data_IF_592380426043
#
_entry.id   IF_592380426043
#
_cell.length_a   1.000
_cell.length_b   1.000
_cell.length_c   1.000
_cell.angle_alpha   90.00
_cell.angle_beta   90.00
_cell.angle_gamma   90.00
#
_symmetry.space_group_name_H-M   'P 1'
#
loop_
_entity.id
_entity.type
_entity.pdbx_description
1 polymer ?
2 non-polymer ?
3 non-polymer ?
4 non-polymer ?
5 water ?
#
# COMPACT_ATOMS: atom_id res chain seq x y z
N UNK A 3 -2.15 2.40 -33.25
CA UNK A 3 -3.47 2.49 -33.93
C UNK A 3 -4.55 1.88 -33.02
N UNK A 4 -4.26 0.74 -32.40
CA UNK A 4 -5.14 0.05 -31.39
C UNK A 4 -4.31 -0.09 -30.10
N UNK A 5 -3.30 0.76 -29.99
CA UNK A 5 -2.43 0.96 -28.80
C UNK A 5 -3.23 1.71 -27.75
N UNK A 6 -2.90 1.55 -26.51
CA UNK A 6 -3.76 2.05 -25.42
C UNK A 6 -3.08 1.89 -24.08
N UNK A 7 -3.05 2.98 -23.32
CA UNK A 7 -2.36 3.09 -22.03
C UNK A 7 -3.31 3.70 -21.00
N UNK A 8 -3.39 3.10 -19.85
CA UNK A 8 -4.23 3.57 -18.73
C UNK A 8 -3.29 3.83 -17.56
N UNK A 9 -3.22 5.09 -17.09
CA UNK A 9 -2.58 5.40 -15.79
C UNK A 9 -3.61 5.37 -14.64
N UNK A 10 -3.16 4.85 -13.53
CA UNK A 10 -3.86 4.92 -12.22
C UNK A 10 -2.81 5.33 -11.23
N UNK A 11 -3.24 5.83 -10.10
CA UNK A 11 -2.39 6.28 -8.99
C UNK A 11 -2.69 5.48 -7.75
N UNK A 12 -1.63 5.12 -7.04
CA UNK A 12 -1.67 4.53 -5.69
C UNK A 12 -0.95 5.49 -4.75
N UNK A 13 -1.44 5.60 -3.53
CA UNK A 13 -0.77 6.28 -2.42
C UNK A 13 -0.42 5.23 -1.37
N UNK A 14 0.86 5.07 -1.09
CA UNK A 14 1.33 4.25 0.05
C UNK A 14 1.76 5.26 1.13
N UNK A 15 1.61 4.91 2.39
CA UNK A 15 1.99 5.84 3.45
C UNK A 15 2.03 5.15 4.77
N UNK A 16 2.41 5.90 5.79
CA UNK A 16 2.45 5.36 7.16
C UNK A 16 2.48 6.53 8.11
N UNK A 17 1.94 6.28 9.26
CA UNK A 17 2.01 7.18 10.42
C UNK A 17 2.73 6.41 11.51
N UNK A 18 3.44 7.11 12.36
CA UNK A 18 4.12 6.54 13.52
C UNK A 18 4.18 7.60 14.60
N UNK A 19 4.00 7.20 15.85
CA UNK A 19 4.18 8.11 16.98
C UNK A 19 4.67 7.33 18.20
N UNK A 20 5.50 8.01 18.98
CA UNK A 20 5.96 7.58 20.32
C UNK A 20 4.73 7.52 21.24
N UNK A 21 4.44 6.37 21.79
CA UNK A 21 3.50 6.24 22.93
C UNK A 21 4.04 7.12 24.06
N UNK A 22 3.17 7.88 24.71
CA UNK A 22 3.47 8.61 25.99
C UNK A 22 4.07 7.66 27.01
N UNK A 23 3.71 6.37 26.94
CA UNK A 23 4.22 5.28 27.82
C UNK A 23 4.34 3.99 27.01
N UNK A 24 5.47 3.26 27.10
CA UNK A 24 5.63 2.02 26.34
C UNK A 24 4.60 0.98 26.82
N UNK A 25 4.33 -0.05 26.02
CA UNK A 25 3.46 -1.18 26.42
C UNK A 25 4.23 -2.09 27.40
N UNK A 26 3.51 -2.89 28.16
CA UNK A 26 4.06 -4.04 28.92
C UNK A 26 5.20 -4.68 28.14
N UNK A 27 5.02 -4.91 26.83
CA UNK A 27 5.97 -5.69 25.97
C UNK A 27 7.15 -4.83 25.53
N UNK A 28 7.17 -3.55 25.93
CA UNK A 28 8.26 -2.62 25.57
C UNK A 28 8.07 -2.01 24.18
N UNK A 29 6.90 -2.16 23.57
CA UNK A 29 6.54 -1.46 22.32
C UNK A 29 6.50 0.04 22.64
N UNK A 30 7.36 0.78 21.97
CA UNK A 30 7.55 2.23 22.19
C UNK A 30 6.68 2.99 21.20
N UNK A 31 6.27 2.35 20.11
CA UNK A 31 5.64 3.11 19.01
C UNK A 31 4.32 2.50 18.60
N UNK A 32 3.40 3.39 18.21
CA UNK A 32 2.24 3.04 17.37
C UNK A 32 2.61 3.34 15.92
N UNK A 33 2.27 2.46 15.01
CA UNK A 33 2.31 2.84 13.58
C UNK A 33 1.15 2.25 12.80
N UNK A 34 0.97 2.82 11.63
CA UNK A 34 -0.10 2.44 10.68
C UNK A 34 0.47 2.64 9.26
N UNK A 35 0.38 1.60 8.46
CA UNK A 35 0.78 1.62 7.03
C UNK A 35 -0.43 1.30 6.12
N UNK A 36 -0.47 1.90 4.94
CA UNK A 36 -1.70 1.84 4.11
C UNK A 36 -1.35 1.93 2.65
N UNK A 37 -2.26 1.40 1.86
CA UNK A 37 -2.41 1.65 0.40
C UNK A 37 -3.79 2.18 0.14
N UNK A 38 -3.88 3.31 -0.58
CA UNK A 38 -5.15 3.91 -0.93
C UNK A 38 -5.03 4.50 -2.32
N UNK A 39 -6.15 4.88 -2.92
CA UNK A 39 -6.17 5.71 -4.12
C UNK A 39 -6.24 7.19 -3.75
N UNK A 40 -6.10 8.11 -4.71
CA UNK A 40 -6.47 9.49 -4.49
C UNK A 40 -7.97 9.60 -4.13
N UNK A 41 -8.38 10.78 -3.70
CA UNK A 41 -9.77 11.06 -3.26
C UNK A 41 -10.73 10.87 -4.44
N UNK A 42 -11.86 10.22 -4.20
CA UNK A 42 -12.93 10.02 -5.21
C UNK A 42 -12.58 8.90 -6.22
N UNK A 43 -11.43 8.23 -6.05
CA UNK A 43 -11.09 7.00 -6.81
C UNK A 43 -11.32 5.79 -5.94
N UNK A 44 -11.55 4.68 -6.59
CA UNK A 44 -11.92 3.42 -5.93
C UNK A 44 -11.01 2.30 -6.42
N UNK A 45 -9.82 2.14 -5.82
CA UNK A 45 -8.78 1.21 -6.32
C UNK A 45 -9.26 -0.22 -6.14
N UNK A 46 -10.34 -0.42 -5.42
CA UNK A 46 -10.85 -1.79 -5.20
C UNK A 46 -11.38 -2.37 -6.53
N UNK A 47 -11.71 -1.52 -7.51
CA UNK A 47 -12.12 -1.98 -8.86
C UNK A 47 -11.00 -2.77 -9.54
N UNK A 48 -9.72 -2.51 -9.24
CA UNK A 48 -8.62 -3.24 -9.95
C UNK A 48 -7.69 -3.96 -8.99
N UNK A 49 -7.79 -3.70 -7.69
CA UNK A 49 -6.91 -4.31 -6.67
C UNK A 49 -7.61 -5.52 -6.08
N UNK A 50 -7.06 -6.72 -6.29
CA UNK A 50 -7.59 -7.97 -5.70
C UNK A 50 -7.35 -7.93 -4.18
N UNK A 51 -6.10 -7.70 -3.78
CA UNK A 51 -5.70 -7.65 -2.37
C UNK A 51 -4.38 -6.91 -2.24
N UNK A 52 -4.08 -6.48 -1.04
CA UNK A 52 -2.75 -5.97 -0.65
C UNK A 52 -2.20 -6.84 0.45
N UNK A 53 -0.95 -7.26 0.27
CA UNK A 53 -0.13 -7.99 1.25
C UNK A 53 0.98 -7.09 1.78
N UNK A 54 0.98 -6.91 3.08
CA UNK A 54 2.01 -6.25 3.88
C UNK A 54 2.86 -7.32 4.56
N UNK A 55 4.17 -7.35 4.26
CA UNK A 55 5.14 -8.33 4.80
C UNK A 55 5.87 -7.65 5.97
N UNK A 56 5.42 -7.88 7.20
CA UNK A 56 6.01 -7.23 8.40
C UNK A 56 7.35 -7.92 8.71
N UNK A 57 8.16 -7.33 9.56
CA UNK A 57 9.36 -7.94 10.15
C UNK A 57 9.02 -9.36 10.65
N UNK A 58 9.95 -10.33 10.49
CA UNK A 58 9.73 -11.79 10.76
C UNK A 58 9.34 -11.95 12.25
N UNK A 59 9.66 -10.97 13.09
CA UNK A 59 9.39 -10.99 14.56
C UNK A 59 7.91 -10.86 14.86
N UNK A 60 7.09 -10.31 13.94
CA UNK A 60 5.65 -10.04 14.16
C UNK A 60 4.87 -11.34 14.06
N UNK A 61 3.81 -11.51 14.87
CA UNK A 61 2.93 -12.64 14.68
C UNK A 61 2.22 -12.46 13.33
N UNK A 62 2.04 -13.55 12.58
CA UNK A 62 1.44 -13.54 11.24
C UNK A 62 2.01 -12.41 10.43
N UNK A 63 3.32 -12.42 10.08
CA UNK A 63 3.95 -11.27 9.41
C UNK A 63 3.38 -10.99 8.00
N UNK A 64 2.81 -11.98 7.34
CA UNK A 64 2.17 -11.82 6.02
C UNK A 64 0.74 -11.35 6.27
N UNK A 65 0.54 -10.04 6.29
CA UNK A 65 -0.76 -9.41 6.61
C UNK A 65 -1.49 -9.08 5.32
N UNK A 66 -2.69 -9.58 5.18
CA UNK A 66 -3.44 -9.52 3.90
C UNK A 66 -4.67 -8.65 4.12
N UNK A 67 -4.96 -7.75 3.18
CA UNK A 67 -6.25 -7.02 3.10
C UNK A 67 -6.88 -7.30 1.74
N UNK A 68 -8.02 -7.96 1.71
CA UNK A 68 -8.67 -8.32 0.43
C UNK A 68 -9.70 -7.24 0.09
N UNK A 69 -9.90 -6.27 0.97
CA UNK A 69 -10.81 -5.14 0.70
C UNK A 69 -10.40 -3.93 1.55
N UNK A 70 -10.82 -2.73 1.15
CA UNK A 70 -10.43 -1.53 1.86
C UNK A 70 -11.07 -1.58 3.24
N UNK A 71 -10.42 -1.03 4.27
CA UNK A 71 -9.14 -0.33 4.06
C UNK A 71 -7.98 -1.30 3.87
N UNK A 72 -7.05 -0.98 2.98
CA UNK A 72 -5.76 -1.68 2.85
C UNK A 72 -4.78 -1.08 3.85
N UNK A 73 -4.68 -1.63 5.05
CA UNK A 73 -3.78 -1.05 6.07
C UNK A 73 -3.42 -2.08 7.12
N UNK A 74 -2.33 -1.84 7.81
CA UNK A 74 -1.97 -2.54 9.06
C UNK A 74 -1.79 -1.50 10.12
N UNK A 75 -2.40 -1.69 11.27
CA UNK A 75 -2.13 -0.95 12.52
C UNK A 75 -1.35 -1.84 13.48
N UNK A 76 -0.25 -1.35 14.01
CA UNK A 76 0.61 -2.13 14.91
C UNK A 76 1.23 -1.22 15.94
N UNK A 77 1.82 -1.83 16.94
CA UNK A 77 2.82 -1.22 17.83
C UNK A 77 4.12 -2.02 17.66
N UNK A 78 5.25 -1.42 17.96
CA UNK A 78 6.54 -2.07 17.74
C UNK A 78 7.66 -1.27 18.35
N UNK A 79 8.89 -1.71 18.15
CA UNK A 79 10.10 -1.18 18.82
C UNK A 79 11.01 -0.44 17.81
N UNK A 80 10.90 -0.75 16.51
CA UNK A 80 11.83 -0.22 15.48
C UNK A 80 11.18 -0.21 14.09
N UNK A 81 11.71 0.64 13.22
CA UNK A 81 11.36 0.68 11.80
C UNK A 81 11.94 -0.52 11.09
N UNK A 82 11.45 -0.81 9.88
CA UNK A 82 12.06 -1.81 8.99
C UNK A 82 11.58 -1.53 7.58
N UNK A 83 12.16 -2.24 6.64
CA UNK A 83 11.76 -2.30 5.21
C UNK A 83 10.63 -3.32 5.05
N UNK A 84 9.50 -2.87 4.54
CA UNK A 84 8.28 -3.67 4.41
C UNK A 84 7.98 -3.86 2.92
N UNK A 85 8.15 -5.08 2.39
CA UNK A 85 7.62 -5.40 1.07
C UNK A 85 6.10 -5.25 1.10
N UNK A 86 5.54 -4.53 0.14
CA UNK A 86 4.07 -4.41 -0.01
C UNK A 86 3.73 -4.86 -1.41
N UNK A 87 2.90 -5.88 -1.52
CA UNK A 87 2.45 -6.36 -2.82
C UNK A 87 1.03 -5.92 -3.03
N UNK A 88 0.79 -5.34 -4.18
CA UNK A 88 -0.56 -4.96 -4.64
C UNK A 88 -0.93 -5.87 -5.81
N UNK A 89 -1.80 -6.82 -5.57
CA UNK A 89 -2.26 -7.81 -6.56
C UNK A 89 -3.41 -7.20 -7.33
N UNK A 90 -3.52 -7.50 -8.61
CA UNK A 90 -4.52 -6.87 -9.48
C UNK A 90 -5.59 -7.90 -9.85
N UNK A 91 -6.78 -7.42 -10.20
CA UNK A 91 -7.86 -8.20 -10.86
C UNK A 91 -7.57 -8.25 -12.37
N UNK A 92 -6.40 -8.79 -12.72
CA UNK A 92 -5.83 -8.84 -14.09
C UNK A 92 -5.65 -10.30 -14.47
N UNK A 93 -6.14 -10.69 -15.64
CA UNK A 93 -6.06 -12.09 -16.11
C UNK A 93 -4.64 -12.36 -16.56
N UNK A 94 -3.91 -11.31 -17.00
CA UNK A 94 -2.59 -11.44 -17.67
C UNK A 94 -1.54 -10.68 -16.87
N UNK A 95 -0.37 -10.49 -17.42
CA UNK A 95 0.74 -9.76 -16.79
C UNK A 95 0.51 -8.26 -17.02
N UNK A 96 0.90 -7.40 -16.07
CA UNK A 96 1.31 -7.82 -14.73
C UNK A 96 0.12 -8.08 -13.78
N UNK A 97 0.31 -9.03 -12.87
CA UNK A 97 -0.71 -9.53 -11.91
C UNK A 97 -0.58 -8.75 -10.62
N UNK A 98 0.61 -8.26 -10.33
CA UNK A 98 0.89 -7.57 -9.07
C UNK A 98 2.00 -6.55 -9.28
N UNK A 99 2.14 -5.62 -8.35
CA UNK A 99 3.35 -4.79 -8.24
C UNK A 99 3.83 -4.85 -6.80
N UNK A 100 5.14 -4.95 -6.63
CA UNK A 100 5.84 -5.02 -5.32
C UNK A 100 6.57 -3.69 -5.05
N UNK A 101 6.40 -3.14 -3.88
CA UNK A 101 7.05 -1.89 -3.45
C UNK A 101 7.90 -2.29 -2.26
N UNK A 102 9.03 -1.66 -2.09
CA UNK A 102 9.89 -1.80 -0.89
C UNK A 102 9.58 -0.60 -0.04
N UNK A 103 8.77 -0.74 1.01
CA UNK A 103 8.28 0.42 1.80
C UNK A 103 9.18 0.62 3.02
N UNK A 104 9.68 1.84 3.15
CA UNK A 104 10.53 2.25 4.29
C UNK A 104 9.61 2.60 5.47
N UNK A 105 9.29 1.64 6.32
CA UNK A 105 8.53 1.96 7.56
C UNK A 105 9.49 2.41 8.65
N UNK A 106 9.69 3.71 8.77
CA UNK A 106 10.62 4.29 9.76
C UNK A 106 9.79 5.02 10.81
N UNK A 107 10.28 4.97 12.05
CA UNK A 107 9.62 5.55 13.24
C UNK A 107 10.33 6.86 13.60
N UNK A 108 9.72 7.68 14.44
CA UNK A 108 10.30 8.95 14.93
C UNK A 108 11.19 8.66 16.15
N UNK A 109 12.47 9.04 16.07
CA UNK A 109 13.44 8.96 17.20
C UNK A 109 12.95 9.86 18.32
N UNK A 110 12.91 9.34 19.54
CA UNK A 110 12.33 10.03 20.72
C UNK A 110 12.75 11.50 20.65
N UNK A 111 11.80 12.41 20.92
CA UNK A 111 12.02 13.87 20.84
C UNK A 111 11.55 14.44 19.50
N UNK A 112 11.38 13.61 18.48
CA UNK A 112 10.89 14.06 17.14
C UNK A 112 9.39 13.86 17.06
N UNK A 113 8.68 14.78 16.39
CA UNK A 113 7.22 14.68 16.30
C UNK A 113 6.80 13.46 15.49
N UNK A 114 5.49 13.13 15.44
CA UNK A 114 5.01 11.95 14.72
C UNK A 114 5.40 11.95 13.23
N UNK A 115 5.48 10.78 12.65
CA UNK A 115 5.72 10.63 11.20
C UNK A 115 4.37 10.58 10.49
N UNK A 116 4.26 11.30 9.39
CA UNK A 116 3.05 11.21 8.53
C UNK A 116 3.52 11.31 7.10
N UNK A 117 3.88 10.17 6.49
CA UNK A 117 4.48 10.13 5.13
C UNK A 117 3.50 9.58 4.12
N UNK A 118 3.67 10.07 2.90
CA UNK A 118 2.95 9.62 1.71
C UNK A 118 3.95 9.37 0.58
N UNK A 119 3.73 8.27 -0.12
CA UNK A 119 4.51 7.92 -1.32
C UNK A 119 3.51 7.65 -2.44
N UNK A 120 3.49 8.52 -3.45
CA UNK A 120 2.57 8.48 -4.61
C UNK A 120 3.23 7.68 -5.72
N UNK A 121 2.52 6.68 -6.21
CA UNK A 121 3.00 5.74 -7.26
C UNK A 121 2.05 5.86 -8.46
N UNK A 122 2.57 6.13 -9.63
CA UNK A 122 1.74 6.10 -10.85
C UNK A 122 1.98 4.76 -11.54
N UNK A 123 0.96 3.98 -11.77
CA UNK A 123 1.08 2.74 -12.52
C UNK A 123 0.66 3.03 -13.95
N UNK A 124 1.48 2.65 -14.93
CA UNK A 124 1.14 2.72 -16.38
C UNK A 124 0.90 1.30 -16.89
N UNK A 125 -0.35 0.97 -17.20
CA UNK A 125 -0.76 -0.28 -17.88
C UNK A 125 -0.79 -0.06 -19.40
N UNK A 126 0.06 -0.79 -20.13
CA UNK A 126 0.10 -0.76 -21.60
C UNK A 126 -0.84 -1.83 -22.11
N UNK A 127 -1.75 -1.42 -23.00
CA UNK A 127 -2.66 -2.33 -23.70
C UNK A 127 -3.23 -3.33 -22.74
N UNK A 128 -4.00 -2.91 -21.73
CA UNK A 128 -4.72 -3.88 -20.89
C UNK A 128 -5.80 -4.62 -21.64
N UNK A 129 -6.17 -5.83 -21.22
CA UNK A 129 -7.35 -6.52 -21.78
C UNK A 129 -8.53 -5.54 -21.68
N UNK A 130 -9.55 -5.68 -22.54
CA UNK A 130 -10.80 -4.86 -22.48
C UNK A 130 -11.39 -4.94 -21.06
N UNK A 131 -11.41 -6.13 -20.49
CA UNK A 131 -11.98 -6.39 -19.17
C UNK A 131 -11.22 -5.54 -18.15
N UNK A 132 -9.90 -5.70 -18.08
CA UNK A 132 -9.07 -5.05 -17.03
C UNK A 132 -9.02 -3.54 -17.31
N UNK A 133 -9.07 -3.14 -18.57
CA UNK A 133 -9.12 -1.69 -18.90
C UNK A 133 -10.35 -1.07 -18.20
N UNK A 134 -11.46 -1.81 -18.17
CA UNK A 134 -12.77 -1.35 -17.66
C UNK A 134 -12.61 -1.13 -16.15
N UNK A 135 -12.00 -2.09 -15.45
CA UNK A 135 -11.68 -2.01 -13.99
C UNK A 135 -10.78 -0.82 -13.68
N UNK A 136 -9.75 -0.58 -14.46
CA UNK A 136 -8.84 0.57 -14.25
C UNK A 136 -9.64 1.88 -14.42
N UNK A 137 -10.52 1.97 -15.43
CA UNK A 137 -11.24 3.22 -15.71
C UNK A 137 -12.34 3.44 -14.64
N UNK A 138 -12.97 2.35 -14.19
CA UNK A 138 -13.95 2.41 -13.10
C UNK A 138 -13.32 3.01 -11.86
N UNK A 139 -12.02 2.79 -11.64
CA UNK A 139 -11.33 3.18 -10.41
C UNK A 139 -10.85 4.61 -10.52
N UNK A 140 -10.99 5.26 -11.65
CA UNK A 140 -10.57 6.65 -11.77
C UNK A 140 -9.23 6.75 -12.48
N UNK A 141 -8.93 5.68 -13.26
CA UNK A 141 -7.77 5.67 -14.15
C UNK A 141 -8.05 6.54 -15.33
N UNK A 142 -6.99 6.89 -16.07
CA UNK A 142 -7.01 7.83 -17.23
C UNK A 142 -6.35 7.18 -18.45
N UNK A 143 -6.94 7.36 -19.63
CA UNK A 143 -6.32 6.96 -20.92
C UNK A 143 -5.32 8.02 -21.34
N UNK A 144 -4.17 7.62 -21.87
CA UNK A 144 -3.10 8.54 -22.39
C UNK A 144 -2.69 8.05 -23.79
N UNK A 145 -1.76 8.77 -24.44
CA UNK A 145 -1.07 8.31 -25.69
C UNK A 145 -2.13 8.02 -26.76
X LIG B 1 -4.18 -15.09 0.81
X LIG B 1 -5.38 -15.69 0.29
X LIG B 1 -3.14 -16.08 0.89
X LIG B 1 -3.76 -14.04 -0.07
X LIG B 1 -4.45 -14.55 2.13
X LIG C 1 -4.00 14.42 12.03
X LIG C 1 -4.95 15.06 11.16
X LIG C 1 -4.23 12.99 12.02
X LIG C 1 -2.67 14.70 11.56
X LIG C 1 -4.16 14.92 13.37
X LIG D 1 -7.15 4.95 -8.96
X LIG D 1 -5.90 4.34 -8.90
X LIG D 1 -7.19 6.11 -9.83
X LIG D 1 -5.91 6.58 -10.19
X LIG E 1 10.74 -0.34 -5.04
X LIG E 1 9.71 0.04 -4.16
X LIG E 1 11.89 0.60 -4.98
X LIG E 1 11.93 1.35 -3.77
X LIG F 1 -6.41 4.21 5.61
X LIG F 1 -5.60 5.36 5.49
X LIG F 1 -6.69 3.56 4.30
X LIG F 1 -7.43 4.37 3.41
X LIG G 1 -0.78 5.97 13.80
X LIG G 1 -0.96 4.69 14.32
X LIG G 1 -0.09 6.84 14.74
X LIG G 1 -0.61 6.70 16.06
X LIG H 1 2.05 -1.80 -13.00
X LIG H 1 3.11 -2.51 -12.41
X LIG H 1 2.53 -0.99 -14.14
X LIG H 1 2.32 -1.62 -15.41
X LIG I 1 14.58 1.35 8.03
X LIG I 1 13.26 1.82 7.87
X LIG I 1 15.32 2.15 9.00
X LIG I 1 14.48 2.70 10.00
X LIG J 1 -2.25 -0.62 17.39
X LIG J 1 -1.06 -0.86 18.08
X LIG J 1 -2.75 0.74 17.66
X LIG J 1 -1.72 1.61 18.08
X LIG K 1 5.23 -6.43 17.66
X LIG K 1 7.44 -6.93 16.85
X LIG K 1 4.09 -5.72 18.04
X LIG K 1 -1.34 -6.96 17.22
X LIG K 1 8.69 -6.52 16.33
X LIG K 1 9.13 -5.26 16.13
X LIG K 1 0.86 -7.94 17.36
X LIG K 1 14.79 -5.95 14.17
X LIG K 1 3.77 -7.88 18.47
X LIG K 1 3.26 -6.63 18.50
X LIG K 1 8.57 -4.25 16.58
X LIG K 1 10.44 -5.13 15.42
X LIG K 1 10.63 -4.08 14.53
X LIG K 1 11.84 -3.91 13.85
X LIG K 1 12.86 -4.82 14.10
X LIG K 1 14.10 -4.92 13.59
X LIG K 1 14.68 -4.19 12.48
X LIG K 1 13.97 -6.51 15.03
X LIG K 1 12.71 -5.85 15.04
X LIG K 1 11.49 -6.03 15.67
X LIG K 1 6.42 -5.99 17.11
X LIG K 1 7.24 -8.28 17.15
X LIG K 1 6.04 -8.72 17.71
X LIG K 1 5.05 -7.77 17.95
X LIG K 1 1.85 -6.36 18.96
X LIG K 1 0.87 -6.56 17.89
X LIG K 1 -0.54 -6.31 18.34
X LIG K 1 -0.85 -4.85 18.53
X LIG K 1 -0.62 -8.26 17.05
#
# INVERSE_FOLDING_TARGET
SMDNQCTVQVRLELGHRAQLRKKPTTEGFTHDWMVFVRGPEQCDIQHFVEKVVFWLHDSFPKPRRVCKEPPYKVEESGYAGFIMPIEVHFKNKEEPRKVCFTYDLFLNLEGNPPVNHLRCEKLTFNNPTTEFRYKLLRAGGVMVMPEGAHHHHHH
SO4 S O1 O2 O3 O4
SO4 S O1 O2 O3 O4
EDO C1 O1 C2 O2
EDO C1 O1 C2 O2
EDO C1 O1 C2 O2
EDO C1 O1 C2 O2
EDO C1 O1 C2 O2
EDO C1 O1 C2 O2
EDO C1 O1 C2 O2
GQ5 C7 C9 N1 C2 N2 C10 C4 N3 N5 C6 O C11 C18 C17 C16 N4 C15 C14 C13 C12 C8 C19 C20 C21 C5 N C1 C C3
#
